data_IF_526789167800
#
_entry.id   IF_526789167800
#
_cell.length_a   1.000
_cell.length_b   1.000
_cell.length_c   1.000
_cell.angle_alpha   90.00
_cell.angle_beta   90.00
_cell.angle_gamma   90.00
#
_symmetry.space_group_name_H-M   'P 1'
#
loop_
_entity.id
_entity.type
_entity.pdbx_description
1 polymer ?
#
# COMPACT_ATOMS: atom_id res chain seq x y z
N UNK A 1 6.91 31.55 -49.17
CA UNK A 1 7.65 32.33 -48.20
C UNK A 1 7.62 31.45 -47.21
N UNK A 2 8.73 30.41 -47.54
CA UNK A 2 10.31 30.49 -46.82
C UNK A 2 10.46 30.65 -45.34
N UNK A 3 10.42 29.71 -44.27
CA UNK A 3 11.81 28.98 -43.69
C UNK A 3 13.01 30.01 -42.90
N UNK A 4 13.06 29.54 -41.32
CA UNK A 4 14.26 29.25 -41.00
C UNK A 4 13.95 27.75 -39.97
N UNK A 5 15.07 27.27 -40.43
CA UNK A 5 15.55 25.76 -39.73
C UNK A 5 16.78 26.31 -38.75
N UNK A 6 17.38 25.79 -37.45
CA UNK A 6 18.12 25.15 -37.13
C UNK A 6 18.27 23.87 -36.17
N UNK A 7 18.75 22.83 -36.14
CA UNK A 7 19.09 21.63 -35.26
C UNK A 7 20.40 21.21 -35.03
N UNK A 8 20.23 20.73 -33.62
CA UNK A 8 21.40 19.95 -33.17
C UNK A 8 21.50 19.66 -32.13
N UNK A 9 21.03 18.80 -31.08
CA UNK A 9 21.92 16.65 -31.11
C UNK A 9 23.00 17.22 -30.20
N UNK A 10 22.91 16.90 -29.37
CA UNK A 10 24.02 16.47 -28.41
C UNK A 10 23.76 14.69 -28.62
N UNK A 11 25.09 13.98 -28.20
CA UNK A 11 25.12 12.48 -28.28
C UNK A 11 26.50 12.58 -27.91
N UNK A 12 27.13 11.46 -27.44
CA UNK A 12 28.37 10.41 -27.47
C UNK A 12 28.90 11.19 -25.42
N UNK A 13 30.00 10.13 -25.28
CA UNK A 13 29.75 8.81 -24.33
C UNK A 13 31.36 8.36 -23.70
N UNK A 14 31.35 7.67 -22.77
CA UNK A 14 32.08 7.20 -22.09
C UNK A 14 33.65 7.24 -22.51
N UNK A 15 34.51 7.20 -21.51
CA UNK A 15 35.35 5.98 -21.30
C UNK A 15 36.66 6.36 -20.53
N UNK A 16 37.48 6.01 -19.14
CA UNK A 16 38.38 5.20 -18.87
C UNK A 16 39.55 6.33 -18.95
N UNK A 17 40.74 6.66 -18.05
CA UNK A 17 41.64 5.88 -16.80
C UNK A 17 42.19 6.68 -16.57
N UNK A 18 43.25 6.03 -14.96
CA UNK A 18 44.08 6.19 -14.68
C UNK A 18 44.91 7.37 -14.26
N UNK A 19 45.86 7.53 -13.04
CA UNK A 19 46.94 7.43 -12.91
C UNK A 19 47.59 8.40 -11.66
N UNK A 20 47.76 7.32 -10.52
CA UNK A 20 49.04 7.66 -9.85
C UNK A 20 49.59 8.79 -8.80
N UNK A 21 49.75 8.89 -7.77
CA UNK A 21 50.51 9.01 -6.50
C UNK A 21 52.15 9.79 -6.49
N UNK A 22 51.98 10.70 -6.07
CA UNK A 22 53.59 11.89 -5.85
C UNK A 22 53.24 12.12 -4.19
N UNK A 23 54.56 12.50 -3.17
CA UNK A 23 55.50 11.61 -2.28
C UNK A 23 55.63 12.25 -1.25
N UNK A 24 56.39 11.61 -0.10
CA UNK A 24 57.04 11.70 0.66
C UNK A 24 58.18 13.24 1.16
N UNK A 25 58.05 13.84 2.30
CA UNK A 25 58.97 14.40 2.82
C UNK A 25 58.99 14.54 4.07
N UNK A 26 60.23 14.32 5.01
CA UNK A 26 60.13 14.00 6.25
C UNK A 26 61.06 14.89 7.32
N UNK A 27 61.31 14.70 8.52
CA UNK A 27 61.75 15.10 9.72
C UNK A 27 61.25 16.59 9.89
N UNK A 28 61.31 17.04 11.22
CA UNK A 28 61.62 16.79 12.68
C UNK A 28 60.86 17.92 13.29
N UNK A 29 60.76 17.73 14.71
CA UNK A 29 61.37 17.65 15.80
C UNK A 29 60.99 17.41 17.06
N UNK A 30 61.15 16.14 17.76
CA UNK A 30 60.86 15.81 19.70
C UNK A 30 61.85 16.22 19.98
N UNK A 31 62.08 17.12 20.85
CA UNK A 31 63.00 17.29 22.14
C UNK A 31 62.61 17.51 23.54
N UNK A 32 63.31 16.06 24.41
CA UNK A 32 63.04 16.15 25.97
C UNK A 32 61.92 15.99 26.82
N UNK A 33 61.96 14.57 27.13
CA UNK A 33 61.31 14.25 28.34
C UNK A 33 61.69 15.16 29.65
N UNK A 34 60.77 14.71 30.59
CA UNK A 34 61.13 14.23 32.15
C UNK A 34 60.04 15.18 33.09
N UNK A 35 59.10 13.77 34.22
CA UNK A 35 59.19 13.54 35.05
C UNK A 35 57.87 14.23 35.90
N UNK A 36 57.35 13.47 36.49
CA UNK A 36 56.92 13.30 37.92
C UNK A 36 55.42 14.23 38.26
N UNK A 37 55.22 13.04 39.31
CA UNK A 37 53.91 13.01 40.33
C UNK A 37 53.57 14.16 41.29
N UNK A 38 52.44 14.83 41.71
CA UNK A 38 52.10 14.82 43.01
C UNK A 38 50.48 15.55 43.08
N UNK A 39 50.09 14.85 44.17
CA UNK A 39 48.61 15.47 44.72
C UNK A 39 47.60 16.39 44.55
N UNK A 40 46.68 16.02 44.84
CA UNK A 40 45.69 16.33 45.71
C UNK A 40 44.95 17.24 46.06
N UNK A 41 43.85 17.47 46.07
CA UNK A 41 42.93 18.63 46.70
C UNK A 41 41.38 19.13 46.35
N UNK A 42 40.85 18.61 47.31
CA UNK A 42 39.01 18.21 46.90
C UNK A 42 38.67 20.18 46.86
N UNK A 43 37.47 20.16 46.21
CA UNK A 43 35.94 20.67 46.27
C UNK A 43 35.01 20.27 45.34
N UNK A 44 33.85 19.85 46.60
CA UNK A 44 32.47 19.98 46.32
C UNK A 44 31.68 19.04 45.57
N UNK A 45 30.77 18.60 45.86
CA UNK A 45 30.16 18.00 45.50
C UNK A 45 28.79 18.63 45.69
N UNK A 46 28.22 19.54 44.94
CA UNK A 46 26.70 20.01 44.86
C UNK A 46 26.30 18.91 44.32
N UNK A 47 25.52 18.05 45.51
CA UNK A 47 24.39 16.55 45.25
C UNK A 47 23.11 17.69 44.77
N UNK A 48 22.54 18.18 43.70
CA UNK A 48 21.15 18.36 42.97
C UNK A 48 20.84 17.35 43.44
N UNK A 49 19.82 16.48 44.29
CA UNK A 49 19.15 15.36 44.78
C UNK A 49 17.89 15.75 43.74
N UNK A 50 17.71 15.17 42.29
CA UNK A 50 16.44 15.52 41.65
C UNK A 50 16.27 14.49 41.89
N UNK A 51 15.09 14.58 42.77
CA UNK A 51 14.04 13.71 43.12
C UNK A 51 13.26 13.20 42.31
N UNK A 52 13.36 11.94 41.31
CA UNK A 52 12.40 11.53 40.35
C UNK A 52 11.29 11.17 40.39
N UNK A 53 10.91 12.17 39.63
CA UNK A 53 9.23 12.34 39.90
C UNK A 53 8.89 11.23 39.48
N UNK A 54 8.19 10.38 40.03
CA UNK A 54 7.55 8.96 39.97
C UNK A 54 6.32 9.66 38.83
N UNK A 55 6.20 9.20 37.66
CA UNK A 55 5.20 9.11 37.40
C UNK A 55 4.62 10.14 36.53
N UNK A 56 5.67 10.66 35.15
CA UNK A 56 5.31 11.60 34.01
C UNK A 56 6.01 11.17 32.63
N UNK A 57 5.78 10.02 31.79
CA UNK A 57 6.55 9.69 31.10
C UNK A 57 6.31 10.81 29.69
N UNK A 58 7.29 11.71 29.57
CA UNK A 58 6.78 13.06 28.57
C UNK A 58 6.22 12.44 27.31
N UNK A 59 5.73 13.03 26.72
CA UNK A 59 5.00 12.63 25.24
C UNK A 59 6.21 12.13 24.28
N UNK A 60 7.11 12.70 24.59
CA UNK A 60 8.47 12.79 23.94
C UNK A 60 9.31 10.85 24.38
N UNK A 61 8.83 10.58 25.47
CA UNK A 61 9.61 9.57 25.74
C UNK A 61 8.97 8.23 25.29
N UNK A 62 7.49 8.49 24.98
CA UNK A 62 6.51 7.64 24.86
C UNK A 62 6.76 7.90 23.39
N UNK A 63 6.71 8.39 22.61
CA UNK A 63 7.55 8.61 21.26
C UNK A 63 8.58 8.05 21.00
N UNK A 64 9.63 7.92 21.77
CA UNK A 64 11.01 7.02 21.53
C UNK A 64 10.37 5.58 21.56
N UNK A 65 9.65 4.82 22.53
CA UNK A 65 8.90 3.48 22.32
C UNK A 65 8.17 3.73 20.84
N UNK A 66 8.95 3.37 19.59
CA UNK A 66 8.83 3.44 18.07
C UNK A 66 7.57 2.54 18.36
N UNK A 67 6.26 3.11 18.41
CA UNK A 67 4.92 3.34 17.77
C UNK A 67 5.06 2.62 16.19
N UNK A 68 4.86 1.40 15.69
CA UNK A 68 5.24 0.93 14.44
C UNK A 68 6.83 0.77 13.62
N UNK A 69 7.69 0.56 14.70
CA UNK A 69 9.14 -0.31 14.07
C UNK A 69 8.81 -1.58 13.39
N UNK A 70 9.37 -1.31 12.23
CA UNK A 70 9.84 -2.82 11.26
C UNK A 70 9.94 -4.06 12.43
N UNK A 71 10.59 -3.29 13.70
CA UNK A 71 11.14 -3.94 14.23
C UNK A 71 10.37 -5.67 15.05
N UNK A 72 11.40 -6.95 14.75
CA UNK A 72 10.64 -8.15 15.36
C UNK A 72 10.33 -7.91 16.90
N UNK A 73 9.13 -8.29 17.02
CA UNK A 73 8.84 -8.98 18.47
C UNK A 73 9.86 -10.01 19.08
N UNK A 74 10.50 -10.22 19.49
CA UNK A 74 11.30 -11.36 20.59
C UNK A 74 10.83 -11.69 21.53
N UNK A 75 10.75 -12.97 21.43
CA UNK A 75 10.35 -13.56 22.38
C UNK A 75 11.54 -14.39 22.86
N UNK A 76 11.48 -15.16 24.06
CA UNK A 76 12.75 -15.28 24.57
C UNK A 76 12.96 -16.92 24.45
N UNK A 77 11.73 -17.75 24.56
CA UNK A 77 11.86 -18.76 23.60
C UNK A 77 11.69 -19.33 22.51
N UNK A 78 11.37 -18.41 21.17
CA UNK A 78 11.29 -18.44 19.71
C UNK A 78 11.70 -17.02 19.66
N UNK A 79 12.76 -16.94 18.86
CA UNK A 79 12.87 -15.98 17.95
C UNK A 79 12.41 -15.82 16.71
N UNK A 80 10.80 -15.49 16.75
CA UNK A 80 10.37 -15.58 15.48
C UNK A 80 9.66 -14.17 15.40
N UNK A 81 10.68 -13.75 14.19
CA UNK A 81 10.90 -12.05 13.93
C UNK A 81 9.32 -11.32 13.07
N UNK A 82 8.26 -11.59 13.86
CA UNK A 82 6.86 -11.47 13.59
C UNK A 82 6.84 -10.08 13.51
N UNK A 83 6.61 -9.53 12.12
CA UNK A 83 6.70 -8.33 11.61
C UNK A 83 5.09 -7.49 11.69
N UNK A 84 5.02 -6.83 12.85
CA UNK A 84 3.65 -5.97 13.13
C UNK A 84 3.18 -5.21 11.75
N UNK A 85 2.31 -5.53 11.46
CA UNK A 85 2.23 -4.71 10.09
C UNK A 85 1.06 -3.40 10.55
N UNK A 86 1.66 -2.23 10.39
CA UNK A 86 1.08 -1.24 10.36
C UNK A 86 -0.70 -1.10 9.83
N UNK A 87 -0.96 -0.15 10.20
CA UNK A 87 -2.87 0.33 9.74
C UNK A 87 -2.86 0.70 8.41
N UNK A 88 -1.84 1.60 7.38
CA UNK A 88 -1.70 1.36 6.15
C UNK A 88 -1.45 0.05 5.42
N UNK A 89 -0.34 -0.81 5.48
CA UNK A 89 -0.14 -2.04 5.21
C UNK A 89 -1.39 -2.59 5.49
N UNK A 90 -2.06 -2.98 6.93
CA UNK A 90 -3.00 -3.57 6.89
C UNK A 90 -4.67 -3.57 5.89
N UNK A 91 -4.69 -1.70 5.63
CA UNK A 91 -5.94 -1.79 5.24
C UNK A 91 -5.49 -1.52 3.27
N UNK A 92 -4.13 -1.43 3.07
CA UNK A 92 -3.77 -1.59 1.69
C UNK A 92 -3.54 -3.68 1.54
N UNK A 93 -3.59 -4.04 2.17
CA UNK A 93 -2.75 -6.03 1.97
C UNK A 93 -4.50 -6.38 0.93
N UNK A 94 -4.26 -7.12 0.43
CA UNK A 94 -4.73 -8.18 -1.16
C UNK A 94 -5.23 -6.56 -1.74
N UNK A 95 -4.47 -6.09 -2.08
CA UNK A 95 -5.26 -4.81 -3.09
C UNK A 95 -3.76 -4.33 -3.88
N UNK A 96 -4.13 -4.33 -5.35
CA UNK A 96 -3.53 -3.73 -6.30
C UNK A 96 -3.58 -1.86 -6.47
N UNK A 97 -3.34 -1.27 -4.96
CA UNK A 97 -2.72 0.19 -5.07
C UNK A 97 -3.13 0.58 -6.44
N UNK A 98 -3.70 1.64 -7.15
CA UNK A 98 -3.48 2.57 -8.08
C UNK A 98 -2.35 2.89 -7.98
N UNK A 99 -1.44 3.73 -9.06
CA UNK A 99 -0.40 4.62 -9.46
C UNK A 99 -0.92 6.04 -10.14
N UNK A 100 -1.67 6.32 -11.21
CA UNK A 100 -2.64 6.63 -11.74
C UNK A 100 -3.98 7.46 -11.87
N UNK A 101 -3.95 8.55 -11.65
CA UNK A 101 -5.74 9.20 -11.43
C UNK A 101 -6.67 8.65 -12.33
N UNK A 102 -6.77 8.13 -13.67
CA UNK A 102 -7.75 7.76 -14.24
C UNK A 102 -7.45 5.79 -14.68
N UNK A 103 -6.86 5.49 -13.38
CA UNK A 103 -6.39 4.08 -13.80
C UNK A 103 -7.09 3.15 -12.69
N UNK A 104 -8.05 3.53 -11.89
CA UNK A 104 -8.62 2.91 -10.65
C UNK A 104 -9.55 1.62 -11.07
N UNK A 105 -10.16 1.76 -12.34
CA UNK A 105 -10.54 0.52 -13.05
C UNK A 105 -9.70 -0.46 -13.37
N UNK A 106 -8.32 -0.43 -14.00
CA UNK A 106 -7.32 -1.11 -14.52
C UNK A 106 -6.99 -1.71 -12.48
N UNK A 107 -6.88 -1.09 -11.68
CA UNK A 107 -6.22 -0.94 -10.71
C UNK A 107 -7.14 -2.23 -9.90
N UNK A 108 -8.52 -2.04 -9.92
CA UNK A 108 -9.52 -2.94 -9.53
C UNK A 108 -9.56 -4.77 -10.18
N UNK A 109 -9.22 -4.60 -11.76
CA UNK A 109 -9.16 -5.51 -12.15
C UNK A 109 -7.73 -6.12 -11.76
N UNK A 110 -6.92 -5.77 -11.52
CA UNK A 110 -5.59 -6.38 -10.97
C UNK A 110 -6.13 -7.13 -9.56
N UNK A 111 -6.64 -6.11 -8.99
CA UNK A 111 -6.94 -6.66 -7.72
C UNK A 111 -7.55 -8.30 -7.96
N UNK A 112 -8.78 -8.20 -8.83
CA UNK A 112 -9.62 -9.40 -8.78
C UNK A 112 -8.94 -10.49 -9.43
N UNK A 113 -7.92 -10.16 -10.29
CA UNK A 113 -7.12 -11.24 -11.00
C UNK A 113 -6.31 -11.52 -10.09
N UNK A 114 -5.66 -11.17 -9.28
CA UNK A 114 -4.02 -11.26 -8.35
C UNK A 114 -4.76 -12.18 -7.35
N UNK A 115 -5.75 -11.82 -6.65
CA UNK A 115 -6.22 -12.38 -5.13
C UNK A 115 -7.31 -13.21 -5.60
N UNK A 116 -8.21 -13.21 -6.20
CA UNK A 116 -9.38 -14.05 -6.23
C UNK A 116 -8.85 -15.31 -7.40
N UNK A 117 -8.26 -15.01 -8.57
CA UNK A 117 -7.61 -16.01 -9.51
C UNK A 117 -6.30 -16.33 -9.68
N UNK A 118 -5.22 -15.43 -8.50
CA UNK A 118 -4.02 -16.25 -8.45
C UNK A 118 -3.17 -15.97 -9.23
N UNK A 119 -3.60 -14.52 -10.25
CA UNK A 119 -2.79 -13.97 -11.34
C UNK A 119 -1.69 -12.99 -10.64
N UNK A 120 -0.72 -12.85 -11.83
CA UNK A 120 0.38 -12.20 -11.36
C UNK A 120 0.27 -10.89 -12.27
N UNK A 121 -0.68 -9.54 -12.61
CA UNK A 121 -1.02 -9.17 -13.15
C UNK A 121 -0.94 -7.55 -12.62
N UNK A 122 -0.06 -6.46 -12.98
CA UNK A 122 -0.05 -4.95 -12.67
C UNK A 122 -1.21 -4.00 -13.56
N UNK A 123 -0.96 -2.91 -12.93
CA UNK A 123 -2.29 -2.32 -13.33
C UNK A 123 -1.51 -1.56 -14.63
N UNK A 124 -0.22 -1.35 -14.48
CA UNK A 124 0.84 -0.98 -15.86
C UNK A 124 0.25 -2.10 -16.62
N UNK A 125 0.15 -3.27 -16.78
CA UNK A 125 0.53 -4.04 -17.87
C UNK A 125 -0.91 -3.87 -18.38
N UNK A 126 -2.17 -3.96 -17.47
CA UNK A 126 -3.68 -3.84 -18.11
C UNK A 126 -3.85 -2.50 -18.80
N UNK A 127 -3.00 -1.54 -18.50
CA UNK A 127 -2.89 0.06 -19.00
C UNK A 127 -2.74 -0.30 -20.48
N UNK A 128 -1.50 -1.01 -20.99
CA UNK A 128 -0.75 -1.57 -21.88
C UNK A 128 -2.19 -2.50 -22.83
N UNK A 129 -2.26 -2.88 -22.62
CA UNK A 129 -3.63 -3.83 -22.91
C UNK A 129 -5.00 -2.88 -23.90
N UNK A 130 -5.15 -1.61 -23.02
CA UNK A 130 -6.13 -1.12 -22.56
C UNK A 130 -5.69 0.08 -24.39
N UNK A 131 -4.52 0.51 -23.88
CA UNK A 131 -4.11 1.02 -24.79
C UNK A 131 -3.50 0.83 -26.39
N UNK A 132 -3.71 -0.64 -26.25
CA UNK A 132 -4.06 -1.43 -27.80
C UNK A 132 -5.15 -1.80 -27.90
N UNK A 133 -6.21 -1.62 -27.51
CA UNK A 133 -7.59 -1.85 -27.79
C UNK A 133 -8.41 -0.44 -28.27
N UNK A 134 -7.77 0.15 -27.34
CA UNK A 134 -8.83 1.70 -27.88
C UNK A 134 -8.08 2.50 -29.15
N UNK A 135 -8.39 3.56 -29.91
CA UNK A 135 -7.67 4.36 -30.92
C UNK A 135 -7.31 5.01 -30.27
N UNK A 136 -6.97 6.77 -30.53
CA UNK A 136 -5.83 7.74 -30.13
C UNK A 136 -6.98 8.43 -29.16
N UNK A 137 -8.18 8.89 -30.26
CA UNK A 137 -8.92 9.60 -29.21
C UNK A 137 -9.99 8.63 -28.46
N UNK A 138 -9.93 7.84 -28.00
CA UNK A 138 -10.70 6.94 -27.10
C UNK A 138 -9.64 7.06 -26.00
N UNK A 139 -8.28 7.15 -26.30
CA UNK A 139 -7.13 6.69 -25.33
C UNK A 139 -7.56 8.30 -24.73
N UNK A 140 -7.43 9.17 -24.92
CA UNK A 140 -7.40 10.56 -24.58
C UNK A 140 -8.65 10.92 -23.81
N UNK A 141 -9.90 10.10 -24.44
CA UNK A 141 -10.91 10.77 -23.36
C UNK A 141 -10.53 9.52 -22.23
N UNK A 142 -10.25 8.01 -22.00
CA UNK A 142 -9.91 8.02 -21.14
C UNK A 142 -9.15 8.36 -19.78
N UNK A 143 -7.86 9.38 -20.76
CA UNK A 143 -7.16 10.14 -19.68
C UNK A 143 -7.69 11.03 -18.80
N UNK A 144 -8.85 11.49 -19.14
CA UNK A 144 -9.90 12.67 -19.23
C UNK A 144 -10.67 12.09 -17.98
N UNK A 145 -11.11 11.09 -18.47
CA UNK A 145 -13.03 10.81 -17.85
C UNK A 145 -11.73 9.18 -17.11
N UNK A 146 -11.62 9.04 -16.93
CA UNK A 146 -11.33 7.26 -16.55
C UNK A 146 -11.36 6.12 -17.60
N UNK A 147 -11.63 4.89 -17.26
CA UNK A 147 -11.66 3.48 -17.82
C UNK A 147 -13.38 3.44 -17.61
N UNK A 148 -13.32 2.84 -18.61
CA UNK A 148 -15.26 2.60 -18.74
C UNK A 148 -15.35 0.87 -18.00
N UNK A 149 -16.31 0.54 -17.69
CA UNK A 149 -16.86 -0.92 -17.35
C UNK A 149 -16.43 -1.71 -18.77
N UNK A 150 -17.07 -1.12 -20.28
CA UNK A 150 -16.95 -2.12 -21.48
C UNK A 150 -15.45 -2.27 -21.72
N UNK A 151 -14.17 -1.20 -21.24
CA UNK A 151 -13.25 -1.44 -21.77
C UNK A 151 -12.34 -3.08 -20.79
N UNK A 152 -13.02 -2.67 -19.64
CA UNK A 152 -12.51 -3.58 -18.24
C UNK A 152 -12.96 -4.44 -18.99
N UNK A 153 -13.66 -5.10 -19.73
CA UNK A 153 -14.55 -6.47 -20.18
C UNK A 153 -13.53 -6.48 -20.81
N UNK A 154 -13.42 -5.57 -22.17
CA UNK A 154 -12.76 -6.28 -23.37
C UNK A 154 -11.57 -6.63 -23.07
N UNK A 155 -10.49 -5.84 -21.76
CA UNK A 155 -9.24 -6.23 -21.36
C UNK A 155 -9.33 -7.70 -20.91
N UNK A 156 -10.30 -8.00 -20.14
CA UNK A 156 -10.74 -8.55 -19.28
C UNK A 156 -10.70 -10.17 -20.41
N UNK A 157 -11.29 -10.45 -21.44
CA UNK A 157 -11.81 -10.92 -22.65
C UNK A 157 -11.05 -11.45 -22.99
N UNK A 158 -9.78 -10.30 -23.61
CA UNK A 158 -8.73 -10.30 -24.16
C UNK A 158 -7.42 -11.38 -23.16
N UNK A 159 -7.71 -11.75 -22.13
CA UNK A 159 -7.16 -12.05 -21.22
C UNK A 159 -7.46 -13.85 -21.35
N UNK A 160 -8.47 -13.89 -21.82
CA UNK A 160 -9.21 -15.36 -21.77
C UNK A 160 -10.29 -15.50 -20.98
N UNK A 161 -10.74 -14.38 -20.44
CA UNK A 161 -11.45 -14.22 -19.09
C UNK A 161 -12.94 -13.99 -19.39
N UNK A 162 -13.97 -14.73 -18.90
CA UNK A 162 -15.39 -14.49 -19.03
C UNK A 162 -15.56 -12.89 -18.64
N UNK A 163 -16.01 -12.25 -19.43
CA UNK A 163 -16.75 -10.94 -18.36
C UNK A 163 -17.57 -10.28 -18.89
N UNK A 164 -18.32 -10.06 -17.69
CA UNK A 164 -19.87 -9.63 -17.70
C UNK A 164 -20.36 -8.82 -17.13
N UNK A 165 -20.75 -7.89 -17.99
CA UNK A 165 -21.31 -6.68 -17.65
C UNK A 165 -22.99 -6.69 -17.53
N UNK A 166 -23.71 -6.39 -16.51
CA UNK A 166 -24.78 -6.22 -15.99
C UNK A 166 -24.80 -5.08 -15.24
N UNK A 167 -26.46 -5.48 -14.53
CA UNK A 167 -27.15 -4.30 -13.30
C UNK A 167 -27.37 -5.84 -12.23
N UNK A 168 -27.37 -5.64 -10.97
CA UNK A 168 -27.54 -6.30 -10.14
C UNK A 168 -28.66 -5.09 -9.19
N UNK A 169 -29.68 -6.19 -8.26
CA UNK A 169 -30.09 -5.56 -7.05
C UNK A 169 -29.56 -5.61 -5.92
N UNK A 170 -29.56 -4.73 -4.75
CA UNK A 170 -28.78 -4.94 -3.83
C UNK A 170 -29.31 -6.23 -2.82
N UNK A 171 -29.62 -6.88 -3.23
CA UNK A 171 -30.41 -8.49 -2.82
C UNK A 171 -29.47 -9.29 -3.32
N UNK A 172 -29.65 -9.41 -4.93
CA UNK A 172 -28.34 -9.95 -5.84
C UNK A 172 -26.93 -10.09 -5.78
N UNK A 173 -26.89 -8.47 -4.89
CA UNK A 173 -25.32 -8.47 -4.96
C UNK A 173 -24.88 -8.83 -3.64
N UNK A 174 -25.84 -9.32 -2.75
CA UNK A 174 -25.36 -10.09 -1.60
C UNK A 174 -25.62 -11.30 -1.82
N UNK A 175 -25.87 -12.06 -2.68
CA UNK A 175 -25.73 -13.37 -2.83
C UNK A 175 -24.74 -13.93 -3.82
N UNK A 176 -23.96 -12.81 -4.11
CA UNK A 176 -22.96 -13.11 -5.40
C UNK A 176 -21.91 -13.51 -4.32
N UNK A 177 -21.36 -14.83 -4.69
CA UNK A 177 -19.91 -15.37 -4.04
C UNK A 177 -18.70 -15.05 -4.44
N UNK A 178 -18.69 -14.24 -5.93
CA UNK A 178 -17.62 -13.73 -6.72
C UNK A 178 -17.86 -12.51 -6.06
N UNK A 179 -16.12 -11.86 -5.88
CA UNK A 179 -16.00 -10.25 -5.98
C UNK A 179 -16.72 -9.80 -7.79
N UNK A 180 -16.88 -8.46 -7.15
CA UNK A 180 -17.38 -7.72 -8.49
C UNK A 180 -16.86 -6.37 -8.67
N UNK A 181 -16.25 -5.98 -9.59
CA UNK A 181 -16.00 -4.82 -9.94
C UNK A 181 -17.25 -3.88 -10.29
N UNK A 182 -17.35 -2.84 -9.17
CA UNK A 182 -18.88 -1.72 -9.41
C UNK A 182 -18.21 -0.64 -9.55
N UNK A 183 -18.93 0.17 -9.98
CA UNK A 183 -18.95 1.61 -10.59
C UNK A 183 -19.67 2.25 -8.95
N UNK A 184 -18.82 3.03 -8.46
CA UNK A 184 -19.78 4.32 -7.52
C UNK A 184 -19.17 5.66 -7.87
N UNK A 185 -20.11 6.51 -7.17
CA UNK A 185 -19.49 7.76 -7.27
C UNK A 185 -19.58 8.61 -5.73
N UNK A 186 -18.63 8.96 -5.54
CA UNK A 186 -18.04 9.88 -4.13
C UNK A 186 -17.78 11.01 -4.53
N UNK A 187 -18.03 12.16 -3.80
CA UNK A 187 -17.76 13.10 -3.43
C UNK A 187 -18.11 13.60 -5.35
N UNK A 188 -19.01 13.64 -6.05
CA UNK A 188 -18.94 14.01 -7.36
C UNK A 188 -17.47 13.22 -8.19
N UNK A 189 -17.14 12.49 -7.77
CA UNK A 189 -16.10 11.30 -8.30
C UNK A 189 -16.38 10.34 -8.78
N UNK A 190 -16.08 9.86 -9.90
CA UNK A 190 -16.10 8.84 -10.40
C UNK A 190 -15.46 7.50 -10.18
N UNK A 191 -15.64 6.34 -9.64
CA UNK A 191 -14.77 5.21 -9.14
C UNK A 191 -15.18 4.14 -9.27
N UNK A 192 -14.40 2.93 -9.56
CA UNK A 192 -14.05 1.52 -9.75
C UNK A 192 -13.36 1.35 -8.16
N UNK A 193 -14.03 0.74 -7.65
CA UNK A 193 -13.99 -0.27 -6.40
C UNK A 193 -14.68 -1.72 -6.86
N UNK A 194 -13.73 -3.01 -5.60
CA UNK A 194 -13.88 -4.10 -5.84
C UNK A 194 -15.01 -4.28 -4.64
N UNK A 195 -16.22 -5.18 -5.28
CA UNK A 195 -17.14 -5.49 -4.21
C UNK A 195 -16.53 -6.86 -3.68
N UNK A 196 -16.56 -7.25 -2.37
CA UNK A 196 -15.61 -8.66 -1.64
C UNK A 196 -16.84 -9.42 -0.72
N UNK A 197 -18.07 -8.25 -0.57
CA UNK A 197 -19.00 -8.94 0.21
C UNK A 197 -19.73 -8.19 1.02
N UNK A 198 -21.22 -8.64 1.12
CA UNK A 198 -21.77 -8.15 2.55
C UNK A 198 -22.20 -8.55 3.81
N UNK A 199 -22.62 -8.37 4.97
CA UNK A 199 -23.18 -8.59 5.84
C UNK A 199 -24.50 -8.14 6.11
N UNK A 200 -25.18 -7.38 7.54
CA UNK A 200 -26.92 -7.18 7.29
C UNK A 200 -26.26 -5.38 7.29
N UNK A 201 -25.29 -5.14 7.88
CA UNK A 201 -25.24 -4.00 8.23
C UNK A 201 -24.48 -2.73 6.77
N UNK A 202 -23.36 -3.59 6.61
CA UNK A 202 -22.34 -3.38 5.86
C UNK A 202 -22.17 -3.67 4.35
N UNK A 203 -20.86 -3.30 3.69
CA UNK A 203 -20.69 -3.23 2.39
C UNK A 203 -19.11 -3.69 2.67
N UNK A 204 -18.32 -4.28 2.40
CA UNK A 204 -16.88 -4.54 2.29
C UNK A 204 -16.71 -5.04 0.97
N UNK A 205 -15.36 -3.23 1.26
CA UNK A 205 -15.06 -2.99 -0.65
C UNK A 205 -13.48 -2.77 -0.65
N UNK A 206 -12.64 -3.53 -1.54
CA UNK A 206 -11.13 -3.02 -1.87
C UNK A 206 -11.53 -2.32 -3.05
N UNK A 207 -11.34 -0.67 -2.01
CA UNK A 207 -10.76 0.54 -3.30
C UNK A 207 -8.84 0.88 -3.81
N UNK A 208 -8.51 0.59 -4.25
CA UNK A 208 -7.83 1.05 -5.31
C UNK A 208 -6.99 2.15 -4.65
N UNK A 209 -7.63 2.89 -4.03
CA UNK A 209 -7.23 4.39 -3.78
C UNK A 209 -6.63 4.18 -2.23
N UNK A 210 -8.00 3.67 -1.50
CA UNK A 210 -8.13 4.42 -0.36
C UNK A 210 -7.83 3.00 0.97
N UNK A 211 -7.81 1.37 -0.09
CA UNK A 211 -7.75 0.10 0.49
C UNK A 211 -8.51 -0.72 0.91
N UNK A 212 -8.56 -1.11 2.23
CA UNK A 212 -9.75 -2.09 2.70
C UNK A 212 -10.87 -1.20 3.00
N UNK A 213 -12.37 -0.99 2.82
CA UNK A 213 -13.19 -0.29 3.15
C UNK A 213 -14.53 -1.19 3.68
N UNK A 214 -15.22 -0.38 4.78
CA UNK A 214 -16.41 -1.00 5.06
C UNK A 214 -17.22 0.11 5.37
N UNK A 215 -18.92 0.18 4.69
CA UNK A 215 -19.62 1.36 4.70
C UNK A 215 -20.85 0.65 5.02
N UNK A 216 -21.51 1.69 5.64
CA UNK A 216 -23.17 0.85 5.43
C UNK A 216 -23.84 0.99 4.47
N UNK A 217 -24.70 0.01 4.16
CA UNK A 217 -25.44 -0.58 3.01
C UNK A 217 -26.09 0.64 2.50
N UNK A 218 -26.62 1.45 3.59
CA UNK A 218 -27.37 2.57 2.92
C UNK A 218 -26.81 3.49 1.97
N UNK A 219 -24.97 3.70 2.35
CA UNK A 219 -24.59 4.70 2.12
C UNK A 219 -24.21 4.50 0.61
N UNK A 220 -23.78 3.04 0.69
CA UNK A 220 -23.58 2.59 -0.08
C UNK A 220 -24.50 2.46 -1.54
N UNK A 221 -25.75 2.22 -1.65
CA UNK A 221 -26.73 2.16 -2.34
C UNK A 221 -26.84 3.61 -2.78
N UNK A 222 -26.44 4.42 -2.40
CA UNK A 222 -26.78 6.24 -2.64
C UNK A 222 -25.38 6.33 -3.74
N UNK A 223 -24.48 5.54 -3.53
CA UNK A 223 -23.16 5.82 -4.24
C UNK A 223 -23.00 4.90 -5.40
N UNK A 224 -23.86 4.22 -5.48
CA UNK A 224 -23.56 3.17 -6.73
C UNK A 224 -24.55 3.24 -7.83
N UNK A 225 -23.57 3.39 -8.52
CA UNK A 225 -23.95 4.08 -10.61
C UNK A 225 -24.91 2.84 -10.95
N UNK A 226 -26.24 3.57 -11.38
CA UNK A 226 -26.75 2.52 -11.95
C UNK A 226 -27.02 1.09 -12.03
N UNK A 227 -26.52 0.66 -10.35
CA UNK A 227 -26.76 -0.51 -10.14
C UNK A 227 -25.50 -1.28 -11.11
N UNK A 228 -24.77 -1.03 -11.47
CA UNK A 228 -23.95 -1.35 -12.70
C UNK A 228 -22.42 -2.14 -11.92
N UNK A 229 -22.26 -3.34 -12.38
CA UNK A 229 -21.55 -4.54 -12.25
C UNK A 229 -20.51 -4.96 -13.23
N UNK A 230 -19.53 -5.53 -12.89
CA UNK A 230 -18.57 -6.57 -13.75
C UNK A 230 -18.29 -7.42 -12.81
N UNK A 231 -18.67 -8.71 -13.76
CA UNK A 231 -18.26 -10.02 -13.17
C UNK A 231 -17.01 -10.54 -14.09
N UNK A 232 -16.15 -11.05 -13.35
CA UNK A 232 -14.86 -11.80 -14.14
C UNK A 232 -14.95 -12.60 -13.90
N UNK A 233 -14.23 -13.84 -14.73
CA UNK A 233 -14.41 -15.81 -14.44
C UNK A 233 -13.66 -15.98 -15.44
N UNK A 234 -12.85 -17.09 -14.49
CA UNK A 234 -12.08 -17.95 -15.40
C UNK A 234 -12.21 -19.13 -15.83
N UNK A 235 -12.67 -19.02 -17.10
CA UNK A 235 -13.17 -20.70 -18.05
C UNK A 235 -12.57 -22.16 -17.08
N UNK A 236 -13.23 -22.66 -16.89
CA UNK A 236 -13.01 -24.44 -16.59
C UNK A 236 -12.39 -24.26 -15.05
N UNK A 237 -12.32 -23.21 -14.43
CA UNK A 237 -12.04 -22.94 -13.12
C UNK A 237 -12.91 -22.67 -11.79
N UNK A 238 -12.97 -23.62 -11.15
CA UNK A 238 -13.77 -23.50 -9.66
C UNK A 238 -13.49 -21.89 -9.45
N UNK A 239 -14.39 -21.27 -8.74
CA UNK A 239 -14.18 -20.12 -7.70
C UNK A 239 -13.28 -20.15 -6.56
N UNK A 240 -12.36 -19.71 -6.58
CA UNK A 240 -11.50 -19.31 -4.92
C UNK A 240 -12.41 -18.76 -3.59
N UNK A 241 -12.97 -20.33 -3.27
CA UNK A 241 -14.12 -19.81 -1.95
C UNK A 241 -13.34 -19.10 -0.72
N UNK A 242 -11.58 -19.21 -1.32
CA UNK A 242 -10.51 -19.12 0.15
C UNK A 242 -9.72 -17.86 -0.17
N UNK A 243 -10.40 -17.50 -0.93
CA UNK A 243 -9.85 -16.24 -1.45
C UNK A 243 -9.64 -15.03 -0.51
N UNK A 244 -8.11 -14.08 -0.20
CA UNK A 244 -8.23 -13.16 0.79
C UNK A 244 -8.82 -11.84 0.07
N UNK A 245 -9.48 -11.89 -1.12
CA UNK A 245 -10.38 -10.94 -1.41
C UNK A 245 -11.64 -10.75 -1.07
N UNK A 246 -12.54 -12.35 -0.40
CA UNK A 246 -13.16 -12.55 0.25
C UNK A 246 -13.57 -11.62 1.71
N UNK A 247 -14.70 -11.79 2.13
CA UNK A 247 -14.84 -11.06 3.43
C UNK A 247 -14.17 -12.35 4.39
N UNK A 248 -13.37 -12.03 5.20
CA UNK A 248 -13.09 -12.88 6.18
C UNK A 248 -13.79 -12.74 7.59
N UNK A 249 -13.58 -13.75 8.58
CA UNK A 249 -14.70 -13.30 9.88
C UNK A 249 -13.93 -11.93 10.51
N UNK A 250 -12.51 -11.72 10.37
CA UNK A 250 -11.82 -10.71 10.84
C UNK A 250 -12.16 -9.17 10.38
N UNK A 251 -12.49 -9.38 8.92
CA UNK A 251 -12.92 -7.71 8.65
C UNK A 251 -14.99 -6.88 8.98
N UNK A 252 -15.09 -8.43 9.58
CA UNK A 252 -16.71 -8.16 10.69
C UNK A 252 -16.07 -7.64 11.55
N UNK A 253 -15.10 -7.80 12.57
CA UNK A 253 -14.69 -7.48 14.11
C UNK A 253 -13.95 -6.47 13.74
N UNK A 254 -14.24 -5.27 14.13
CA UNK A 254 -13.07 -4.24 14.07
C UNK A 254 -12.63 -3.82 15.07
N UNK A 255 -12.14 -4.73 16.34
CA UNK A 255 -11.12 -4.64 17.07
C UNK A 255 -9.91 -6.10 16.72
N UNK A 256 -10.13 -6.97 15.89
CA UNK A 256 -9.43 -7.89 15.56
C UNK A 256 -8.67 -7.00 14.50
N UNK A 257 -8.43 -5.75 14.33
CA UNK A 257 -7.38 -4.81 13.48
C UNK A 257 -6.33 -4.54 14.86
N UNK A 258 -6.98 -4.53 15.42
CA UNK A 258 -5.90 -3.73 16.71
C UNK A 258 -5.38 -4.48 17.45
N UNK A 259 -5.99 -5.72 17.30
CA UNK A 259 -5.64 -6.50 18.55
C UNK A 259 -4.17 -7.14 18.57
N UNK A 260 -3.09 -7.02 18.02
CA UNK A 260 -1.66 -6.96 17.72
C UNK A 260 -1.08 -5.31 18.95
N UNK A 261 -2.14 -4.34 18.79
CA UNK A 261 -1.44 -3.06 19.46
C UNK A 261 -2.27 -3.25 20.84
N UNK A 262 -3.12 -3.51 21.23
CA UNK A 262 -4.12 -3.80 22.36
C UNK A 262 -2.94 -4.73 23.06
N UNK A 263 -2.92 -6.14 22.43
CA UNK A 263 -2.15 -7.20 23.25
C UNK A 263 -0.21 -6.31 23.80
N UNK A 264 -0.06 -5.86 22.19
CA UNK A 264 1.25 -5.44 22.40
C UNK A 264 1.67 -4.34 23.71
N UNK A 265 1.00 -3.37 23.72
CA UNK A 265 0.69 -1.93 24.28
C UNK A 265 -0.08 -2.32 25.27
N UNK A 266 -1.71 -2.36 25.62
CA UNK A 266 -2.57 -2.36 26.39
C UNK A 266 -2.86 -3.25 27.52
N UNK A 267 -2.61 -4.52 27.43
CA UNK A 267 -3.70 -5.84 27.79
C UNK A 267 -2.12 -6.68 28.03
N UNK A 268 -0.86 -6.36 27.31
CA UNK A 268 -0.35 -7.67 27.56
C UNK A 268 -0.67 -8.85 27.05
N UNK A 269 0.32 -9.89 27.35
CA UNK A 269 -0.40 -11.65 27.05
C UNK A 269 -1.73 -12.06 27.51
N UNK A 270 -2.58 -11.29 28.11
CA UNK A 270 -3.76 -11.20 29.11
C UNK A 270 -4.89 -11.58 27.89
N UNK A 271 -4.72 -11.77 26.62
CA UNK A 271 -5.99 -11.92 25.87
C UNK A 271 -5.59 -13.44 24.81
N UNK A 272 -6.47 -14.66 24.90
CA UNK A 272 -6.18 -15.21 24.13
C UNK A 272 -6.97 -15.13 22.21
#
# INVERSE_FOLDING_TARGET
MARKSMNRKYSFSNQHQDGKRWPIVSRCIRCVTLCCLSLCYQSLCLTTSVRPTYGQTTARELNQKRFGSKAPVRDDLVKTQVYVKNARQLRNENIVMQQRDFSCGAAALATVLNYYWEENVSETALLVLVAKLLTKDELRDRVANGLSLMDLKRVAQLGGYTAIVGKFSIERLGESKLPLIVAITVNEYDHFVVYRGRDEKFIYLADPIRGKLRIPVATFVEQWQKNAILAVIKPKTKPNQQSPLLVQPSDKDPAKSNSVFLRTYLTGRVNP
#
